data_IF_873703999365
#
_entry.id   IF_873703999365
#
_cell.length_a   1.000
_cell.length_b   1.000
_cell.length_c   1.000
_cell.angle_alpha   90.00
_cell.angle_beta   90.00
_cell.angle_gamma   90.00
#
_symmetry.space_group_name_H-M   'P 1'
#
loop_
_entity.id
_entity.type
_entity.pdbx_description
1 polymer ?
#
# COMPACT_ATOMS: atom_id res chain seq x y z
N UNK A 1 -1.56 -5.57 26.45
CA UNK A 1 -1.49 -4.49 25.86
C UNK A 1 -0.97 -4.01 24.74
N UNK A 2 -1.01 -4.62 23.53
CA UNK A 2 -0.17 -4.88 22.39
C UNK A 2 -0.92 -3.98 21.05
N UNK A 3 -2.00 -4.80 21.21
CA UNK A 3 -2.51 -3.64 19.87
C UNK A 3 -2.64 -2.33 19.34
N UNK A 4 -2.72 -1.64 20.95
CA UNK A 4 -2.67 0.12 20.48
C UNK A 4 -1.18 0.26 19.60
N UNK A 5 -0.37 -0.23 20.42
CA UNK A 5 1.40 0.42 19.31
C UNK A 5 1.14 -0.50 18.23
N UNK A 6 0.48 -1.66 18.15
CA UNK A 6 1.17 -2.24 16.70
C UNK A 6 -0.09 -1.75 15.72
N UNK A 7 -1.48 -1.42 16.22
CA UNK A 7 -1.95 -0.42 15.53
C UNK A 7 -1.72 1.04 14.83
N UNK A 8 -0.83 1.51 15.62
CA UNK A 8 -0.20 2.69 15.45
C UNK A 8 0.93 2.98 14.59
N UNK A 9 1.82 1.82 14.89
CA UNK A 9 3.18 1.14 13.84
C UNK A 9 2.50 1.14 12.52
N UNK A 10 1.40 0.07 13.01
CA UNK A 10 1.49 0.23 10.70
C UNK A 10 0.22 1.25 10.52
N UNK A 11 -0.11 2.35 11.50
CA UNK A 11 -0.66 3.25 10.31
C UNK A 11 0.39 4.32 9.95
N UNK A 12 1.33 3.86 11.24
CA UNK A 12 2.61 5.40 10.84
C UNK A 12 2.94 5.09 9.49
N UNK A 13 3.68 3.45 9.38
CA UNK A 13 4.19 2.88 8.09
C UNK A 13 3.23 2.69 7.26
N UNK A 14 1.91 3.32 6.83
CA UNK A 14 1.02 3.46 6.07
C UNK A 14 0.88 4.66 5.41
N UNK A 15 1.59 5.73 6.13
CA UNK A 15 1.12 7.27 6.04
C UNK A 15 2.80 7.54 5.59
N UNK A 16 3.78 6.63 5.87
CA UNK A 16 5.34 7.19 5.43
C UNK A 16 5.36 6.72 3.87
N UNK A 17 5.03 5.17 4.02
CA UNK A 17 4.65 4.81 2.37
C UNK A 17 4.23 6.07 1.76
N UNK A 18 2.84 6.17 1.86
CA UNK A 18 2.09 7.48 0.96
C UNK A 18 2.54 8.11 1.04
N UNK A 19 3.30 9.14 1.83
CA UNK A 19 4.02 10.46 1.39
C UNK A 19 5.22 10.13 0.42
N UNK A 20 6.17 8.88 1.08
CA UNK A 20 6.98 8.60 0.20
C UNK A 20 6.61 8.32 -1.52
N UNK A 21 5.56 8.00 -1.41
CA UNK A 21 4.76 8.14 -2.71
C UNK A 21 4.79 9.02 -3.74
N UNK A 22 3.99 9.72 -2.91
CA UNK A 22 3.60 10.96 -3.46
C UNK A 22 4.49 11.85 -3.60
N UNK A 23 5.61 11.42 -2.92
CA UNK A 23 6.74 12.44 -2.82
C UNK A 23 7.39 11.98 -4.75
N UNK A 24 7.87 10.98 -4.26
CA UNK A 24 8.48 10.14 -5.58
C UNK A 24 7.93 10.59 -6.88
N UNK A 25 7.03 10.15 -6.59
CA UNK A 25 5.66 10.56 -7.64
C UNK A 25 5.85 11.63 -8.64
N UNK A 26 5.61 12.65 -7.58
CA UNK A 26 5.71 14.17 -7.91
C UNK A 26 7.47 14.46 -8.50
N UNK A 27 7.96 14.10 -7.89
CA UNK A 27 9.03 14.40 -8.76
C UNK A 27 9.30 13.61 -10.10
N UNK A 28 9.13 12.83 -9.86
CA UNK A 28 9.01 11.72 -11.41
C UNK A 28 7.98 12.32 -12.44
N UNK A 29 6.69 12.51 -12.28
CA UNK A 29 5.98 13.95 -12.69
C UNK A 29 6.67 14.93 -13.43
N UNK A 30 6.90 15.55 -12.37
CA UNK A 30 8.03 17.00 -13.10
C UNK A 30 9.53 16.75 -13.88
N UNK A 31 9.65 15.72 -13.73
CA UNK A 31 10.85 15.42 -14.66
C UNK A 31 10.26 14.98 -16.12
N UNK A 32 9.05 13.59 -16.17
CA UNK A 32 8.79 13.74 -17.13
C UNK A 32 8.55 14.48 -17.86
N UNK A 33 7.54 15.63 -17.12
CA UNK A 33 6.98 16.99 -17.60
C UNK A 33 7.97 17.88 -18.21
N UNK A 34 8.95 18.10 -17.75
CA UNK A 34 10.18 18.89 -18.10
C UNK A 34 10.86 18.08 -19.29
N UNK A 35 11.40 17.12 -19.49
CA UNK A 35 11.68 16.13 -20.53
C UNK A 35 10.88 16.70 -21.97
N UNK A 36 9.55 16.75 -21.32
CA UNK A 36 8.47 16.75 -22.73
C UNK A 36 7.96 18.06 -23.12
N UNK A 37 8.58 19.37 -22.02
CA UNK A 37 8.25 20.46 -22.54
C UNK A 37 6.99 21.07 -22.13
N UNK A 38 6.50 20.50 -21.02
CA UNK A 38 5.08 20.49 -20.45
C UNK A 38 5.51 21.47 -19.27
N UNK A 39 3.63 21.87 -18.44
CA UNK A 39 4.01 22.09 -16.86
C UNK A 39 4.28 21.29 -16.34
N UNK A 40 5.33 21.70 -15.21
CA UNK A 40 6.12 20.85 -14.24
C UNK A 40 4.86 20.58 -12.97
N UNK A 41 3.96 22.10 -13.06
CA UNK A 41 2.84 21.42 -11.75
C UNK A 41 1.75 20.56 -12.41
N UNK A 42 1.26 20.25 -13.49
CA UNK A 42 0.73 19.07 -14.09
C UNK A 42 1.20 17.87 -13.94
N UNK A 43 2.65 18.08 -14.47
CA UNK A 43 3.61 17.05 -14.36
C UNK A 43 3.30 16.05 -12.88
N UNK A 44 3.53 16.89 -11.69
CA UNK A 44 3.45 16.87 -10.53
C UNK A 44 2.02 16.03 -9.95
N UNK A 45 0.91 16.40 -10.19
CA UNK A 45 -0.62 16.01 -10.52
C UNK A 45 -0.53 15.00 -10.92
N UNK A 46 -0.15 14.71 -11.78
CA UNK A 46 0.14 13.59 -12.55
C UNK A 46 1.00 11.92 -12.38
N UNK A 47 1.97 12.42 -12.01
CA UNK A 47 2.92 11.54 -11.55
C UNK A 47 2.29 11.41 -9.52
N UNK A 48 2.18 12.20 -9.07
CA UNK A 48 0.84 12.06 -7.66
C UNK A 48 0.22 11.16 -7.96
N UNK A 49 -1.11 11.07 -8.52
CA UNK A 49 -2.09 10.38 -9.71
C UNK A 49 -1.68 9.04 -9.73
N UNK A 50 -0.65 8.76 -10.70
CA UNK A 50 0.10 7.65 -10.85
C UNK A 50 0.45 6.68 -10.12
N UNK A 51 1.47 7.22 -9.13
CA UNK A 51 2.15 7.04 -8.01
C UNK A 51 0.87 6.14 -7.05
N UNK A 52 -0.45 7.07 -6.59
CA UNK A 52 -0.95 6.22 -5.79
C UNK A 52 -1.89 5.13 -6.42
N UNK A 53 -2.08 5.64 -7.75
CA UNK A 53 -2.75 4.26 -8.41
C UNK A 53 -2.08 2.96 -8.41
N UNK A 54 -0.72 2.86 -8.95
CA UNK A 54 0.31 2.06 -8.87
C UNK A 54 -0.01 1.17 -6.94
N UNK A 55 0.31 2.54 -6.11
CA UNK A 55 0.39 1.55 -4.51
C UNK A 55 -0.99 1.26 -4.52
N UNK A 56 -2.44 1.63 -4.82
CA UNK A 56 -3.44 1.25 -4.50
C UNK A 56 -3.58 -0.63 -5.47
N UNK A 57 -3.07 -0.61 -6.58
CA UNK A 57 -3.08 -1.41 -7.53
C UNK A 57 -2.03 -2.59 -7.24
N UNK A 58 -1.16 -2.31 -6.23
CA UNK A 58 -0.10 -3.06 -6.00
C UNK A 58 0.26 -3.65 -4.47
N UNK A 59 -0.55 -2.94 -3.79
CA UNK A 59 -1.18 -3.28 -2.68
C UNK A 59 -0.62 -4.50 -1.91
N UNK A 60 -0.06 -4.71 -1.09
CA UNK A 60 0.06 -6.06 -0.23
C UNK A 60 -1.33 -6.43 0.41
N UNK A 61 -1.96 -5.84 0.53
CA UNK A 61 -3.43 -5.41 1.12
C UNK A 61 -4.22 -6.93 0.55
N UNK A 62 -4.51 -7.13 -0.86
CA UNK A 62 -5.00 -8.66 -1.39
C UNK A 62 -4.38 -9.66 -1.46
N UNK A 63 -2.08 -9.48 -0.98
CA UNK A 63 -2.15 -10.77 -1.14
C UNK A 63 -2.62 -10.90 1.02
N UNK A 64 -2.17 -10.20 1.68
CA UNK A 64 -3.06 -10.50 2.94
C UNK A 64 -3.91 -10.56 3.36
N UNK A 65 -4.66 -10.61 2.62
CA UNK A 65 -6.50 -11.00 2.79
C UNK A 65 -6.67 -12.40 2.18
N UNK A 66 -5.82 -12.84 1.45
CA UNK A 66 -6.16 -13.86 0.83
C UNK A 66 -4.78 -14.96 1.48
N UNK A 67 -3.68 -14.27 1.86
CA UNK A 67 -3.47 -15.35 3.12
C UNK A 67 -3.82 -15.56 4.58
N UNK A 68 -4.98 -14.56 4.80
CA UNK A 68 -5.55 -14.49 6.50
C UNK A 68 -6.42 -15.76 5.86
N UNK A 69 -7.19 -15.86 5.22
CA UNK A 69 -8.38 -16.74 4.54
C UNK A 69 -7.53 -18.09 4.21
N UNK A 70 -6.85 -18.64 4.23
CA UNK A 70 -5.78 -19.90 4.16
C UNK A 70 -5.22 -20.09 5.76
N UNK A 71 -5.11 -19.24 6.22
CA UNK A 71 -4.75 -19.08 7.82
C UNK A 71 -5.72 -19.56 8.61
N UNK A 72 -7.11 -19.13 8.48
CA UNK A 72 -8.32 -19.18 8.70
C UNK A 72 -8.53 -20.67 8.51
N UNK A 73 -9.00 -20.98 7.48
CA UNK A 73 -9.17 -22.56 6.76
C UNK A 73 -8.39 -23.69 7.25
N UNK A 74 -7.06 -23.31 7.32
CA UNK A 74 -5.79 -24.46 8.68
C UNK A 74 -6.68 -24.10 9.92
N UNK A 75 -6.70 -23.79 10.46
CA UNK A 75 -6.84 -23.39 12.25
C UNK A 75 -8.39 -24.12 11.86
N UNK A 76 -9.78 -23.75 11.26
CA UNK A 76 -10.81 -24.77 11.29
C UNK A 76 -10.77 -26.25 11.05
N UNK A 77 -9.90 -26.74 10.20
CA UNK A 77 -9.51 -27.47 9.85
C UNK A 77 -8.29 -28.82 11.15
N UNK A 78 -7.67 -27.69 11.67
CA UNK A 78 -6.84 -28.37 12.80
C UNK A 78 -8.32 -28.69 14.38
N UNK A 79 -9.23 -27.26 14.38
CA UNK A 79 -9.89 -27.36 15.43
C UNK A 79 -11.24 -28.72 15.30
N UNK A 80 -11.54 -28.79 14.04
CA UNK A 80 -12.33 -29.72 13.56
C UNK A 80 -11.93 -31.47 13.80
N UNK A 81 -10.62 -32.00 13.59
CA UNK A 81 -9.41 -32.67 13.99
C UNK A 81 -9.41 -33.06 15.73
N UNK A 82 -9.49 -32.06 16.58
CA UNK A 82 -9.47 -31.85 18.20
C UNK A 82 -10.88 -31.98 18.40
N UNK A 83 -11.91 -32.24 17.81
CA UNK A 83 -12.90 -32.07 18.48
C UNK A 83 -14.00 -34.11 18.01
N UNK A 84 -13.02 -34.30 17.53
CA UNK A 84 -12.99 -35.92 16.85
C UNK A 84 -12.81 -36.96 17.77
#
# INVERSE_FOLDING_TARGET
MNNLLEVLDTKSKEFENTVSIVTTGAAAGIAISKAINKDQKIGAIVGIGVGLLAYAMFSPKNKLKKENLKLEKQIHKIESKFEK
#
